data_IF_934049340219
#
_entry.id   IF_934049340219
#
_cell.length_a   1.000
_cell.length_b   1.000
_cell.length_c   1.000
_cell.angle_alpha   90.00
_cell.angle_beta   90.00
_cell.angle_gamma   90.00
#
_symmetry.space_group_name_H-M   'P 1'
#
loop_
_entity.id
_entity.type
_entity.pdbx_description
1 polymer ?
#
# COMPACT_ATOMS: atom_id res chain seq x y z
N UNK A 1 -3.99 11.92 -13.95
CA UNK A 1 -3.40 10.65 -13.86
C UNK A 1 -3.65 10.36 -12.16
N UNK A 2 -4.10 9.33 -11.59
CA UNK A 2 -3.96 8.61 -10.16
C UNK A 2 -3.02 8.57 -9.73
N UNK A 3 -2.92 8.77 -8.12
CA UNK A 3 -1.72 7.79 -7.58
C UNK A 3 -2.40 6.65 -6.77
N UNK A 4 -2.22 5.32 -6.50
CA UNK A 4 -2.18 4.52 -6.01
C UNK A 4 -1.21 3.97 -4.93
N UNK A 5 -1.70 4.40 -3.57
CA UNK A 5 -0.51 3.73 -2.61
C UNK A 5 -0.87 2.71 -2.10
N UNK A 6 0.06 1.90 -2.29
CA UNK A 6 -0.08 0.48 -1.68
C UNK A 6 0.42 0.70 -0.68
N UNK A 7 -0.69 0.07 0.98
CA UNK A 7 0.00 -0.24 1.85
C UNK A 7 0.96 -1.47 2.33
N UNK A 8 1.79 -1.21 3.28
CA UNK A 8 2.91 -2.57 3.35
C UNK A 8 1.93 -3.98 3.46
N UNK A 9 1.08 -3.91 3.99
CA UNK A 9 -0.03 -5.14 4.30
C UNK A 9 -0.38 -5.61 2.40
N UNK A 10 -0.50 -4.83 1.81
CA UNK A 10 -1.30 -5.20 0.72
C UNK A 10 -0.02 -5.25 0.15
N UNK A 11 1.25 -5.05 -0.05
CA UNK A 11 2.61 -5.87 -0.76
C UNK A 11 2.52 -7.19 -0.92
N UNK A 12 2.50 -7.20 0.37
CA UNK A 12 2.21 -9.35 0.96
C UNK A 12 1.49 -10.08 0.40
N UNK A 13 0.46 -9.24 0.03
CA UNK A 13 -1.16 -10.30 -0.97
C UNK A 13 -0.58 -11.18 -1.82
N UNK A 14 -0.13 -10.95 -2.76
CA UNK A 14 0.80 -12.35 -3.91
C UNK A 14 0.92 -13.20 -3.41
N UNK A 15 1.51 -12.88 -2.10
CA UNK A 15 2.70 -14.12 -1.69
C UNK A 15 1.07 -14.66 -0.45
N UNK A 16 0.34 -14.26 0.15
CA UNK A 16 -0.21 -14.81 1.35
C UNK A 16 -2.16 -15.30 0.69
N UNK A 17 -2.52 -14.58 -0.22
CA UNK A 17 -3.75 -14.96 -0.76
C UNK A 17 -3.62 -15.36 -2.04
N UNK A 18 -2.13 -15.47 -2.85
CA UNK A 18 -1.93 -15.95 -4.21
C UNK A 18 -3.01 -14.66 -4.81
N UNK A 19 -3.07 -13.97 -4.91
CA UNK A 19 -3.61 -12.67 -6.17
C UNK A 19 -2.53 -11.98 -6.88
N UNK A 20 -2.65 -11.90 -8.06
CA UNK A 20 -1.93 -11.13 -8.95
C UNK A 20 -2.97 -9.67 -8.46
N UNK A 21 -1.90 -9.01 -7.96
CA UNK A 21 -2.23 -7.79 -7.40
C UNK A 21 -2.36 -6.58 -8.35
N UNK A 22 -1.16 -6.67 -9.11
CA UNK A 22 -0.66 -5.64 -10.14
C UNK A 22 -1.87 -5.73 -11.70
N UNK A 23 -2.21 -6.79 -11.47
CA UNK A 23 -3.17 -7.46 -13.07
C UNK A 23 -4.99 -7.21 -12.40
N UNK A 24 -5.36 -7.35 -11.32
CA UNK A 24 -5.95 -6.73 -10.70
C UNK A 24 -6.18 -5.35 -10.53
N UNK A 25 -5.24 -4.66 -9.86
CA UNK A 25 -5.40 -2.78 -10.15
C UNK A 25 -5.73 -2.79 -11.51
N UNK A 26 -5.28 -3.10 -12.41
CA UNK A 26 -5.45 -2.60 -14.00
C UNK A 26 -6.66 -3.10 -14.69
N UNK A 27 -7.15 -4.23 -13.84
CA UNK A 27 -9.01 -4.78 -14.06
C UNK A 27 -9.67 -3.65 -13.47
N UNK A 28 -9.86 -3.39 -12.46
CA UNK A 28 -10.45 -2.14 -11.87
C UNK A 28 -10.20 -0.78 -11.68
N UNK A 29 -9.11 -0.66 -12.46
CA UNK A 29 -8.89 0.93 -13.18
C UNK A 29 -8.86 1.41 -14.39
N UNK A 30 -10.21 2.39 -14.15
CA UNK A 30 -10.72 2.42 -15.23
C UNK A 30 -10.10 3.82 -15.95
N UNK A 31 -8.84 4.51 -15.54
CA UNK A 31 -8.31 5.61 -15.50
C UNK A 31 -6.72 5.40 -14.77
N UNK A 32 -6.20 6.34 -16.01
CA UNK A 32 -4.43 6.14 -16.19
C UNK A 32 -3.48 6.93 -14.57
N UNK A 33 -2.71 5.89 -14.34
CA UNK A 33 -2.37 5.97 -12.35
C UNK A 33 -1.18 5.53 -12.65
N UNK A 34 -0.39 5.97 -11.11
CA UNK A 34 1.08 5.40 -10.89
C UNK A 34 0.73 4.66 -9.71
N UNK A 35 1.73 3.49 -9.24
CA UNK A 35 1.70 3.06 -8.13
C UNK A 35 3.03 3.58 -7.15
N UNK A 36 2.76 3.75 -5.67
CA UNK A 36 3.64 3.80 -4.92
C UNK A 36 3.50 3.03 -3.99
N UNK A 37 4.46 3.02 -2.52
CA UNK A 37 4.26 2.29 -1.55
C UNK A 37 4.81 3.57 -0.70
N UNK A 38 4.71 3.88 0.47
CA UNK A 38 5.86 4.57 1.51
C UNK A 38 6.98 4.33 1.23
N UNK A 39 8.15 5.02 1.71
CA UNK A 39 9.59 4.73 2.50
C UNK A 39 9.22 4.38 3.27
N UNK A 40 8.80 4.25 4.39
CA UNK A 40 8.84 3.06 5.52
C UNK A 40 8.96 1.88 4.96
N UNK A 41 7.29 1.28 4.15
CA UNK A 41 7.50 -0.12 3.48
C UNK A 41 8.27 -0.56 3.04
N UNK A 42 10.25 0.03 2.75
CA UNK A 42 11.22 -0.41 2.19
C UNK A 42 11.56 -0.60 3.11
N UNK A 43 11.78 -0.03 4.33
CA UNK A 43 12.74 0.32 5.43
C UNK A 43 11.95 -0.93 5.95
N UNK A 44 10.58 -1.34 6.12
CA UNK A 44 10.61 -2.41 6.61
C UNK A 44 10.69 -4.23 6.01
N UNK A 45 10.72 -3.83 4.91
CA UNK A 45 11.01 -5.38 3.86
C UNK A 45 12.31 -5.46 4.14
N UNK A 46 13.41 -4.05 4.52
CA UNK A 46 15.21 -4.42 4.31
C UNK A 46 14.86 -5.18 5.71
N UNK A 47 13.85 -4.63 7.05
CA UNK A 47 14.47 -5.09 8.13
C UNK A 47 13.79 -6.60 8.55
N UNK A 48 12.96 -7.08 7.67
CA UNK A 48 12.28 -8.30 7.72
C UNK A 48 13.37 -9.25 7.13
N UNK A 49 14.53 -8.43 5.99
CA UNK A 49 15.05 -9.34 5.69
C UNK A 49 16.35 -9.39 5.87
N UNK A 50 16.40 -8.50 7.59
CA UNK A 50 17.98 -8.93 8.11
C UNK A 50 17.87 -9.76 9.23
N UNK A 51 16.60 -9.23 9.63
CA UNK A 51 16.35 -9.57 10.93
C UNK A 51 15.43 -11.00 11.05
N UNK A 52 14.88 -11.41 10.04
CA UNK A 52 14.01 -12.63 10.14
C UNK A 52 14.75 -13.89 9.16
N UNK A 53 13.84 -15.25 9.54
CA UNK A 53 15.05 -16.30 8.72
C UNK A 53 14.07 -16.85 8.11
N UNK A 54 14.17 -18.05 6.78
CA UNK A 54 13.04 -19.20 5.93
C UNK A 54 12.50 -18.19 5.39
N UNK A 55 11.17 -18.29 5.27
CA UNK A 55 10.24 -17.82 4.46
C UNK A 55 9.79 -16.70 4.58
N UNK A 56 9.95 -16.06 5.79
CA UNK A 56 9.52 -14.60 5.71
C UNK A 56 10.53 -13.53 5.33
N UNK A 57 11.47 -13.55 5.15
CA UNK A 57 12.97 -13.32 4.81
C UNK A 57 13.31 -13.32 3.40
N UNK A 58 12.69 -14.70 2.29
CA UNK A 58 12.50 -14.24 1.46
C UNK A 58 11.46 -13.94 0.18
N UNK A 59 9.86 -14.02 1.47
CA UNK A 59 8.87 -13.42 0.86
C UNK A 59 8.88 -11.76 1.12
N UNK A 60 10.29 -11.72 2.29
CA UNK A 60 10.40 -9.79 1.85
C UNK A 60 10.85 -9.88 0.68
N UNK A 61 11.95 -10.25 0.29
CA UNK A 61 12.46 -10.25 -0.80
C UNK A 61 12.36 -10.55 -2.09
N UNK A 62 11.29 -11.32 -2.10
CA UNK A 62 10.24 -11.43 -3.64
C UNK A 62 9.50 -10.09 -2.90
N UNK A 63 8.84 -9.46 -2.22
CA UNK A 63 8.24 -8.32 -2.50
C UNK A 63 9.04 -7.58 -2.89
N UNK A 64 9.90 -6.66 -2.27
CA UNK A 64 11.24 -6.17 -3.09
C UNK A 64 11.00 -5.85 -4.40
N UNK A 65 11.83 -7.48 -4.82
CA UNK A 65 11.76 -7.08 -6.17
C UNK A 65 10.31 -7.06 -7.22
N UNK A 66 9.41 -7.67 -7.11
CA UNK A 66 8.27 -7.23 -7.71
C UNK A 66 8.09 -5.61 -7.35
N UNK A 67 8.10 -5.22 -6.27
CA UNK A 67 7.87 -3.80 -6.42
C UNK A 67 8.61 -3.05 -7.28
N UNK A 68 10.10 -3.30 -7.60
CA UNK A 68 10.83 -3.00 -8.29
C UNK A 68 10.49 -3.41 -9.91
N UNK A 69 10.49 -4.53 -10.02
CA UNK A 69 9.92 -5.38 -11.50
C UNK A 69 8.76 -3.99 -12.03
N UNK A 70 7.98 -4.08 -11.09
CA UNK A 70 6.51 -3.50 -11.65
C UNK A 70 6.44 -1.84 -11.30
N UNK A 71 7.86 -1.36 -11.38
CA UNK A 71 8.14 0.29 -11.46
C UNK A 71 7.40 0.98 -10.46
N UNK A 72 7.18 0.40 -9.31
CA UNK A 72 6.41 0.89 -8.07
C UNK A 72 7.41 1.99 -7.86
N UNK A 73 6.55 3.16 -7.45
CA UNK A 73 7.58 4.42 -6.93
C UNK A 73 7.44 4.26 -5.36
N UNK A 74 8.57 5.21 -4.66
CA UNK A 74 8.45 6.12 -3.62
C UNK A 74 7.59 6.93 -3.07
N UNK A 75 6.77 6.76 -2.34
CA UNK A 75 5.99 8.03 -1.78
C UNK A 75 6.90 8.38 -0.64
N UNK A 76 7.35 9.87 -0.28
CA UNK A 76 8.22 10.40 1.37
C UNK A 76 7.21 10.34 2.33
N UNK A 77 7.46 10.05 3.40
CA UNK A 77 6.83 10.15 4.92
C UNK A 77 6.95 11.64 5.30
N UNK A 78 5.66 11.82 5.82
CA UNK A 78 6.08 13.57 6.14
C UNK A 78 6.16 12.91 7.92
N UNK A 79 7.46 13.36 7.92
CA UNK A 79 7.32 13.67 9.74
C UNK A 79 6.79 14.62 10.07
N UNK A 80 6.53 14.79 11.25
CA UNK A 80 6.42 15.95 11.82
C UNK A 80 7.96 15.97 13.10
N UNK A 81 8.29 16.98 12.87
CA UNK A 81 9.08 17.24 13.30
C UNK A 81 8.82 17.88 14.72
N UNK A 82 8.91 16.93 15.56
CA UNK A 82 8.79 17.32 17.10
C UNK A 82 8.54 15.94 17.75
N UNK A 83 9.32 16.12 18.88
CA UNK A 83 9.21 15.23 19.95
C UNK A 83 8.07 14.18 20.41
N UNK A 84 7.84 13.30 19.57
CA UNK A 84 6.66 12.74 19.70
C UNK A 84 6.75 11.42 18.79
N UNK A 85 6.30 9.95 19.06
CA UNK A 85 6.46 8.42 18.39
C UNK A 85 6.40 9.24 16.98
N UNK A 86 6.80 8.47 16.02
CA UNK A 86 7.10 7.76 14.61
C UNK A 86 5.53 7.88 14.18
N UNK A 87 4.72 8.49 13.38
CA UNK A 87 3.19 8.56 13.51
C UNK A 87 3.08 6.91 13.11
N UNK A 88 2.06 6.44 13.28
CA UNK A 88 1.74 5.05 13.10
C UNK A 88 1.28 5.22 11.28
N UNK A 89 2.06 4.68 10.23
CA UNK A 89 1.74 4.55 8.85
C UNK A 89 0.58 4.84 8.86
N UNK A 90 -0.64 4.84 8.94
CA UNK A 90 -2.21 4.96 8.57
C UNK A 90 -2.24 6.79 8.70
N UNK A 91 -2.06 6.72 9.70
CA UNK A 91 -1.74 8.73 10.36
C UNK A 91 -1.15 9.55 9.21
N UNK A 92 -0.15 8.59 8.50
CA UNK A 92 0.59 9.33 7.61
C UNK A 92 -0.24 9.26 5.95
N UNK A 93 -0.46 8.25 6.14
CA UNK A 93 -1.11 7.96 4.60
C UNK A 93 -2.47 8.81 5.08
N UNK A 94 -3.25 8.99 6.04
CA UNK A 94 -4.62 9.93 6.14
C UNK A 94 -4.06 11.48 6.05
N UNK A 95 -2.75 11.54 6.27
CA UNK A 95 -2.63 12.90 6.36
C UNK A 95 -1.87 13.69 4.78
N UNK A 96 -1.64 12.16 4.19
CA UNK A 96 -1.35 12.99 2.79
C UNK A 96 -1.78 12.32 1.28
N UNK A 97 -2.83 11.72 1.96
CA UNK A 97 -3.85 11.29 0.85
C UNK A 97 -4.96 11.94 0.70
N UNK A 98 -5.13 12.55 -0.97
CA UNK A 98 -6.13 13.68 -0.91
C UNK A 98 -6.66 12.90 -2.15
N UNK A 99 -8.37 13.50 -3.21
CA UNK A 99 -9.10 13.04 -4.13
C UNK A 99 -8.14 12.39 -5.10
N UNK A 100 -7.23 13.02 -5.71
CA UNK A 100 -5.96 12.16 -6.31
C UNK A 100 -5.35 11.06 -6.31
N UNK A 101 -5.05 10.56 -4.82
CA UNK A 101 -5.08 9.35 -4.46
C UNK A 101 -5.98 8.37 -4.47
N UNK A 102 -5.76 7.40 -4.13
CA UNK A 102 -6.32 5.67 -3.86
C UNK A 102 -5.44 5.26 -2.89
N UNK A 103 -6.27 4.41 -1.88
CA UNK A 103 -5.12 4.08 -0.53
C UNK A 103 -5.50 2.40 -1.17
N UNK A 104 -4.84 1.31 -1.80
CA UNK A 104 -4.61 0.28 -1.26
C UNK A 104 -4.60 -0.34 0.04
N UNK A 105 -5.52 -0.83 0.70
CA UNK A 105 -5.35 -1.63 2.01
C UNK A 105 -6.17 -2.68 2.07
N UNK A 106 -5.93 -3.41 3.46
CA UNK A 106 -6.89 -4.78 3.82
C UNK A 106 -7.14 -3.94 5.76
N UNK A 107 -6.88 -2.69 5.78
CA UNK A 107 -7.15 -2.25 7.20
C UNK A 107 -8.96 -1.80 7.32
N UNK A 108 -9.81 -2.31 7.72
CA UNK A 108 -10.93 -1.50 7.44
C UNK A 108 -11.15 -0.28 8.08
N UNK A 109 -10.32 -0.33 9.15
CA UNK A 109 -10.25 0.93 9.89
C UNK A 109 -9.77 2.57 9.34
N UNK A 110 -8.54 1.88 8.77
CA UNK A 110 -8.34 2.90 7.83
C UNK A 110 -8.86 3.58 6.68
N UNK A 111 -9.56 2.11 5.86
CA UNK A 111 -10.27 2.55 4.66
C UNK A 111 -11.96 3.46 5.07
N UNK A 112 -11.94 2.76 6.36
CA UNK A 112 -13.56 3.81 6.69
C UNK A 112 -13.14 5.55 6.91
N UNK A 113 -12.21 5.86 7.43
CA UNK A 113 -11.37 7.26 7.52
C UNK A 113 -10.85 8.14 6.49
N UNK A 114 -10.53 7.10 5.62
CA UNK A 114 -9.95 7.25 3.79
C UNK A 114 -11.59 7.54 3.14
N UNK A 115 -12.53 7.19 3.35
CA UNK A 115 -13.76 7.09 2.49
C UNK A 115 -14.76 8.41 3.18
N UNK A 116 -14.40 8.89 4.67
CA UNK A 116 -15.41 9.67 5.32
C UNK A 116 -14.47 11.21 4.66
N UNK A 117 -13.13 11.04 4.60
CA UNK A 117 -12.58 12.22 3.68
C UNK A 117 -12.72 12.10 2.07
N UNK A 118 -13.58 11.52 1.21
CA UNK A 118 -13.63 11.21 0.22
C UNK A 118 -12.78 10.62 -0.47
N UNK A 119 -11.91 9.79 -0.48
CA UNK A 119 -10.52 9.21 -0.40
C UNK A 119 -11.06 7.83 -0.69
N UNK A 120 -10.76 7.30 -2.08
CA UNK A 120 -11.26 5.98 -2.61
C UNK A 120 -10.08 4.87 -2.27
N UNK A 121 -10.70 3.83 -2.01
CA UNK A 121 -10.08 2.32 -1.60
C UNK A 121 -9.87 1.20 -1.98
N UNK A 122 -8.85 0.64 -2.30
CA UNK A 122 -8.96 -0.67 -2.71
C UNK A 122 -8.96 -1.58 -2.02
N UNK A 123 -9.71 -2.70 -1.83
CA UNK A 123 -8.88 -4.15 -1.33
C UNK A 123 -9.11 -5.04 -1.60
N UNK A 124 -8.74 -6.10 -1.16
CA UNK A 124 -9.00 -7.58 -1.47
C UNK A 124 -10.50 -8.17 -0.60
N UNK A 125 -11.37 -9.07 -1.62
CA UNK A 125 -12.52 -9.58 -1.15
C UNK A 125 -12.38 -11.05 -2.06
N UNK A 126 -11.89 -12.03 -1.02
CA UNK A 126 -11.56 -13.68 -1.44
C UNK A 126 -10.42 -13.56 -2.59
N UNK A 127 -10.37 -13.77 -3.55
CA UNK A 127 -9.38 -13.76 -4.51
C UNK A 127 -8.91 -12.88 -5.71
N UNK A 128 -9.74 -11.35 -5.16
CA UNK A 128 -10.01 -10.57 -5.99
C UNK A 128 -9.48 -9.26 -5.36
N UNK A 129 -9.73 -8.33 -6.52
CA UNK A 129 -10.16 -6.77 -6.08
C UNK A 129 -10.67 -6.25 -5.90
N UNK A 130 -11.46 -5.26 -5.28
CA UNK A 130 -12.69 -4.51 -5.38
C UNK A 130 -12.19 -2.65 -5.29
N UNK A 131 -12.44 -1.60 -5.82
CA UNK A 131 -12.39 -0.50 -5.42
C UNK A 131 -13.71 0.19 -4.68
N UNK A 132 -13.77 0.68 -3.79
CA UNK A 132 -14.86 1.05 -3.08
C UNK A 132 -14.92 3.00 -3.44
N UNK A 133 -16.20 3.40 -4.35
CA UNK A 133 -16.41 4.98 -4.35
C UNK A 133 -16.46 5.77 -3.28
N UNK A 134 -16.76 6.89 -3.79
CA UNK A 134 -16.84 7.45 -2.58
C UNK A 134 -18.34 8.56 -2.85
N UNK A 135 -19.12 8.07 -1.98
CA UNK A 135 -20.24 9.22 -2.71
C UNK A 135 -20.56 10.80 -2.68
#
# INVERSE_FOLDING_TARGET
MKKIILDTNFVFLPFTLKIDIFSEIDRIMHEPYNLFVMEDTIDELDRIMQEQKGRDRETAKMALQLLEKKGVGKQKSLYMTGNSKKPIVDDIILALADKNHIVATQDRELRKKLTEKGIRTIYARKKSLEIKDVL
#
